data_IF_359135414641
#
_entry.id   IF_359135414641
#
_cell.length_a   1.000
_cell.length_b   1.000
_cell.length_c   1.000
_cell.angle_alpha   90.00
_cell.angle_beta   90.00
_cell.angle_gamma   90.00
#
_symmetry.space_group_name_H-M   'P 1'
#
loop_
_entity.id
_entity.type
_entity.pdbx_description
1 polymer ?
#
# COMPACT_ATOMS: atom_id res chain seq x y z
N UNK A 1 -69.20 4.76 22.31
CA UNK A 1 -67.92 4.15 23.08
C UNK A 1 -67.22 3.79 22.36
N UNK A 2 -66.00 3.68 22.55
CA UNK A 2 -65.04 2.88 21.60
C UNK A 2 -63.99 3.57 20.94
N UNK A 3 -62.99 3.06 20.52
CA UNK A 3 -61.44 2.78 21.02
C UNK A 3 -60.52 3.34 20.47
N UNK A 4 -59.52 3.97 20.96
CA UNK A 4 -58.18 4.09 20.53
C UNK A 4 -57.41 3.03 20.01
N UNK A 5 -56.66 3.80 18.98
CA UNK A 5 -55.57 2.98 18.32
C UNK A 5 -54.62 4.05 17.51
N UNK A 6 -53.90 4.73 18.42
CA UNK A 6 -52.65 5.71 18.54
C UNK A 6 -51.43 4.49 17.86
N UNK A 7 -51.29 4.31 16.45
CA UNK A 7 -50.22 3.94 15.77
C UNK A 7 -48.91 4.63 15.91
N UNK A 8 -48.73 3.67 17.42
CA UNK A 8 -46.61 4.62 17.26
C UNK A 8 -46.21 3.86 15.86
N UNK A 9 -46.00 4.70 15.38
CA UNK A 9 -44.76 4.45 14.30
C UNK A 9 -43.33 4.69 14.68
N UNK A 10 -42.85 3.07 15.09
CA UNK A 10 -41.50 2.85 15.49
C UNK A 10 -40.77 3.62 14.35
N UNK A 11 -39.72 4.69 15.21
CA UNK A 11 -38.74 5.28 14.29
C UNK A 11 -37.58 4.12 14.26
N UNK A 12 -36.98 3.34 13.39
CA UNK A 12 -35.85 2.56 12.83
C UNK A 12 -34.79 3.62 12.49
N UNK A 13 -33.98 4.49 13.80
CA UNK A 13 -33.16 4.31 14.02
C UNK A 13 -32.29 3.86 13.49
N UNK A 14 -31.81 3.58 11.65
CA UNK A 14 -30.79 2.76 11.28
C UNK A 14 -29.38 3.55 12.01
N UNK A 15 -28.61 3.23 12.80
CA UNK A 15 -27.03 3.38 13.19
C UNK A 15 -26.51 3.12 12.23
N UNK A 16 -26.01 3.77 10.61
CA UNK A 16 -24.73 3.30 10.42
C UNK A 16 -24.13 3.47 11.07
N UNK A 17 -23.48 2.06 11.48
CA UNK A 17 -22.34 1.85 11.79
C UNK A 17 -21.16 2.15 10.56
N UNK A 18 -20.73 3.21 10.29
CA UNK A 18 -19.56 3.62 9.82
C UNK A 18 -18.29 2.36 10.10
N UNK A 19 -17.77 1.43 9.34
CA UNK A 19 -17.19 0.93 10.03
C UNK A 19 -16.07 1.28 9.60
N UNK A 20 -15.29 2.46 10.08
CA UNK A 20 -13.52 2.77 9.80
C UNK A 20 -13.29 1.20 10.08
N UNK A 21 -12.82 1.02 9.13
CA UNK A 21 -11.57 0.10 8.58
C UNK A 21 -10.51 1.23 8.66
N UNK A 22 -9.69 0.96 9.87
CA UNK A 22 -8.18 1.83 9.74
C UNK A 22 -7.53 1.90 8.55
N UNK A 23 -8.06 2.99 7.91
CA UNK A 23 -7.31 2.66 6.52
C UNK A 23 -5.85 3.61 6.83
N UNK A 24 -5.45 2.40 6.48
CA UNK A 24 -3.48 3.20 6.51
C UNK A 24 -3.18 3.94 5.67
N UNK A 25 -3.48 5.45 6.05
CA UNK A 25 -3.49 6.63 5.40
C UNK A 25 -2.11 7.43 5.99
N UNK A 26 -0.79 6.75 6.09
CA UNK A 26 0.25 8.30 7.01
C UNK A 26 -0.30 9.66 6.57
N UNK A 27 0.70 10.21 7.55
CA UNK A 27 -0.04 11.93 7.74
C UNK A 27 1.15 12.35 7.04
N UNK A 28 0.92 13.46 6.18
CA UNK A 28 2.08 13.76 5.53
C UNK A 28 2.32 13.05 3.53
N UNK A 29 1.65 12.23 3.21
CA UNK A 29 1.90 11.69 2.64
C UNK A 29 1.49 12.52 0.66
N UNK A 30 2.21 13.09 0.66
CA UNK A 30 1.70 13.60 -0.58
C UNK A 30 2.48 12.41 -2.07
N UNK A 31 1.17 12.95 -3.25
CA UNK A 31 1.49 11.95 -4.55
C UNK A 31 2.70 12.48 -4.98
N UNK A 32 3.30 11.54 -5.64
CA UNK A 32 4.81 11.27 -5.93
C UNK A 32 4.51 11.12 -7.65
N UNK A 33 5.06 11.90 -8.33
CA UNK A 33 4.96 12.02 -9.60
C UNK A 33 6.17 11.04 -10.31
N UNK A 34 5.66 9.79 -11.04
CA UNK A 34 6.73 8.84 -10.99
C UNK A 34 7.49 9.16 -11.88
N UNK A 35 8.87 9.01 -11.19
CA UNK A 35 10.25 9.36 -11.67
C UNK A 35 10.83 8.73 -13.22
N UNK A 36 11.10 8.82 -13.74
CA UNK A 36 11.26 8.13 -15.20
C UNK A 36 12.12 7.06 -15.29
N UNK A 37 12.90 7.09 -14.60
CA UNK A 37 13.81 5.45 -14.11
C UNK A 37 12.63 4.82 -13.01
N UNK A 38 11.48 4.93 -12.45
CA UNK A 38 10.70 4.07 -11.94
C UNK A 38 9.91 2.69 -13.47
N UNK A 39 10.27 3.39 -14.49
CA UNK A 39 9.47 2.31 -15.35
C UNK A 39 10.49 1.33 -15.87
N UNK A 40 11.82 1.92 -15.76
CA UNK A 40 12.98 0.87 -16.31
C UNK A 40 12.63 0.08 -14.87
N UNK A 41 12.90 0.29 -13.63
CA UNK A 41 12.65 -0.56 -12.44
C UNK A 41 11.92 -1.56 -12.67
N UNK A 42 10.49 -1.15 -13.01
CA UNK A 42 9.10 -1.41 -12.97
C UNK A 42 9.41 -2.89 -14.28
N UNK A 43 10.15 -2.34 -15.30
CA UNK A 43 10.42 -3.71 -16.34
C UNK A 43 11.42 -4.72 -15.87
N UNK A 44 12.37 -4.44 -15.33
CA UNK A 44 13.11 -5.34 -14.58
C UNK A 44 12.45 -6.45 -13.45
N UNK A 45 11.36 -5.84 -12.70
CA UNK A 45 10.38 -6.12 -11.65
C UNK A 45 9.66 -7.40 -12.79
N UNK A 46 8.97 -7.21 -13.43
CA UNK A 46 8.15 -7.91 -14.18
C UNK A 46 8.69 -8.90 -15.24
N UNK A 47 9.85 -8.91 -15.44
CA UNK A 47 11.39 -9.52 -16.03
C UNK A 47 11.39 -10.88 -14.84
N UNK A 48 12.51 -10.28 -13.76
CA UNK A 48 12.31 -11.42 -12.74
C UNK A 48 11.03 -12.31 -12.63
N UNK A 49 10.10 -11.46 -11.69
CA UNK A 49 8.95 -11.91 -11.06
C UNK A 49 8.03 -12.89 -12.21
N UNK A 50 9.02 -12.68 -13.50
CA UNK A 50 7.86 -13.52 -14.79
C UNK A 50 6.28 -13.26 -14.82
N UNK A 51 5.72 -12.08 -14.45
CA UNK A 51 4.53 -11.44 -14.33
C UNK A 51 4.27 -10.16 -14.56
N UNK A 52 3.16 -10.12 -15.55
CA UNK A 52 3.25 -8.48 -16.07
C UNK A 52 1.97 -7.70 -15.70
N UNK A 53 1.91 -6.33 -15.27
CA UNK A 53 1.19 -5.48 -14.91
C UNK A 53 1.44 -4.25 -15.22
N UNK A 54 0.56 -3.30 -14.93
CA UNK A 54 0.60 -2.00 -15.31
C UNK A 54 1.21 -0.99 -14.59
N UNK A 55 2.29 -0.53 -14.46
CA UNK A 55 3.12 0.68 -13.56
C UNK A 55 2.14 2.01 -13.37
N UNK A 56 1.47 2.48 -14.48
CA UNK A 56 0.06 3.19 -14.15
C UNK A 56 -0.92 3.47 -13.33
N UNK A 57 -1.34 1.71 -12.74
CA UNK A 57 -2.29 1.98 -12.00
C UNK A 57 -1.73 1.90 -10.52
N UNK A 58 -0.77 2.26 -10.05
CA UNK A 58 0.58 2.50 -8.92
C UNK A 58 0.23 3.82 -8.21
N UNK A 59 -0.59 4.35 -7.23
CA UNK A 59 -0.22 5.65 -6.94
C UNK A 59 1.07 5.61 -5.81
N UNK A 60 2.15 6.45 -6.62
CA UNK A 60 2.95 6.25 -5.67
C UNK A 60 2.86 7.73 -4.65
N UNK A 61 3.47 7.38 -3.46
CA UNK A 61 3.18 8.59 -2.28
C UNK A 61 4.85 8.94 -1.58
N UNK A 62 5.35 10.30 -1.06
CA UNK A 62 6.45 10.72 -0.69
C UNK A 62 5.75 10.30 0.69
N UNK A 63 6.01 10.86 1.52
CA UNK A 63 6.77 10.87 2.91
C UNK A 63 7.55 11.57 3.42
N UNK A 64 7.98 12.95 3.91
CA UNK A 64 8.86 13.37 4.56
C UNK A 64 9.77 12.72 5.42
N UNK A 65 10.92 12.74 5.40
CA UNK A 65 12.88 11.96 6.17
C UNK A 65 12.48 10.58 5.94
N UNK A 66 13.43 10.06 6.98
CA UNK A 66 14.19 8.87 6.08
C UNK A 66 13.01 7.78 6.71
N UNK A 67 11.98 7.74 7.54
CA UNK A 67 11.21 6.81 7.88
C UNK A 67 9.87 7.33 8.21
N UNK A 68 8.67 6.51 7.89
CA UNK A 68 7.38 7.16 8.60
C UNK A 68 7.03 6.10 9.42
N UNK A 69 5.28 6.27 10.06
CA UNK A 69 4.86 5.19 10.60
C UNK A 69 3.84 4.13 10.14
N UNK A 70 4.67 2.77 10.17
CA UNK A 70 3.65 1.62 9.62
C UNK A 70 2.95 0.71 10.49
N UNK A 71 2.28 -0.09 10.21
CA UNK A 71 1.54 -0.89 11.09
C UNK A 71 2.41 -1.94 12.27
N UNK A 72 3.87 -2.36 11.36
CA UNK A 72 4.45 -2.93 11.77
C UNK A 72 5.79 -2.39 12.21
N UNK A 73 5.46 -0.92 12.76
CA UNK A 73 6.69 -0.03 13.13
C UNK A 73 7.05 0.96 11.71
N UNK A 74 8.41 1.67 12.05
CA UNK A 74 9.06 2.41 11.04
C UNK A 74 9.34 1.76 9.80
N UNK A 75 8.58 2.41 8.75
CA UNK A 75 8.82 1.97 7.87
C UNK A 75 9.89 3.23 6.85
N UNK A 76 10.80 2.54 5.75
CA UNK A 76 11.02 3.62 4.60
C UNK A 76 10.23 3.12 3.53
N UNK A 77 9.34 2.42 2.96
CA UNK A 77 8.94 1.82 2.10
C UNK A 77 7.69 1.04 2.60
N UNK A 78 6.13 1.22 1.97
CA UNK A 78 5.50 0.62 2.26
C UNK A 78 4.15 0.18 1.09
N UNK A 79 4.17 -1.21 0.31
CA UNK A 79 3.18 -1.19 -0.47
C UNK A 79 1.84 -1.76 0.42
N UNK A 80 0.27 -0.64 0.31
CA UNK A 80 -0.53 -1.15 0.12
C UNK A 80 -1.49 -1.68 -0.71
N UNK A 81 -2.24 -2.81 -0.42
CA UNK A 81 -3.62 -2.89 -1.26
C UNK A 81 -4.64 -1.88 -1.79
N UNK A 82 -4.66 -2.02 -2.72
CA UNK A 82 -4.34 -2.13 -4.02
C UNK A 82 -3.42 -2.01 -4.47
N UNK A 83 -3.05 -0.63 -4.62
CA UNK A 83 -1.76 -0.23 -5.67
C UNK A 83 -1.47 1.31 -4.90
N UNK A 84 -1.12 1.28 -3.43
CA UNK A 84 -0.77 2.77 -2.96
C UNK A 84 0.78 2.21 -2.67
N UNK A 85 1.84 2.89 -2.67
CA UNK A 85 3.02 2.83 -2.75
C UNK A 85 3.89 3.99 -1.66
N UNK A 86 3.89 3.76 -0.77
CA UNK A 86 4.13 4.80 0.29
C UNK A 86 5.80 4.69 0.35
N UNK A 87 6.96 5.80 -0.06
CA UNK A 87 8.15 5.99 0.16
C UNK A 87 7.85 7.28 0.73
N UNK A 88 9.42 6.82 2.00
CA UNK A 88 10.22 8.39 2.38
C UNK A 88 11.04 8.66 1.87
N UNK A 89 10.98 9.99 1.89
CA UNK A 89 11.85 10.63 0.70
C UNK A 89 13.01 10.71 0.96
N UNK A 90 14.37 10.43 1.76
CA UNK A 90 15.19 9.97 1.46
C UNK A 90 15.47 9.03 0.57
N UNK A 91 14.87 8.03 0.20
CA UNK A 91 14.72 6.76 -0.67
C UNK A 91 14.04 6.68 -1.98
N UNK A 92 13.60 7.45 -2.60
CA UNK A 92 12.58 8.11 -3.33
C UNK A 92 13.71 7.50 -4.84
N UNK A 93 14.89 7.58 -4.89
CA UNK A 93 15.71 7.20 -5.88
C UNK A 93 16.57 6.10 -5.29
N UNK A 94 16.23 5.08 -4.25
CA UNK A 94 16.99 3.69 -3.98
C UNK A 94 16.42 3.06 -4.52
N UNK A 95 17.20 2.20 -5.59
CA UNK A 95 16.75 1.64 -5.97
C UNK A 95 16.15 0.32 -5.75
N UNK A 96 16.68 -0.19 -4.58
CA UNK A 96 16.47 -1.49 -3.82
C UNK A 96 15.22 -1.57 -3.32
N UNK A 97 15.06 -0.62 -2.44
CA UNK A 97 13.83 0.32 -1.62
C UNK A 97 12.47 0.11 -2.56
N UNK A 98 12.97 1.14 -3.72
CA UNK A 98 11.66 0.63 -4.86
C UNK A 98 11.11 -0.56 -5.58
N UNK A 99 12.28 -0.95 -6.03
CA UNK A 99 11.91 -2.07 -6.37
C UNK A 99 11.16 -3.46 -5.42
N UNK A 100 11.41 -3.35 -4.23
CA UNK A 100 10.98 -4.27 -3.06
C UNK A 100 9.31 -3.50 -3.41
N UNK A 101 9.01 -2.63 -3.13
CA UNK A 101 7.32 -2.52 -3.23
C UNK A 101 7.10 -2.39 -4.51
N UNK A 102 7.35 -2.04 -5.18
CA UNK A 102 6.88 -2.27 -6.83
C UNK A 102 6.71 -4.05 -6.94
N UNK A 103 7.84 -4.75 -6.56
CA UNK A 103 7.35 -6.32 -6.70
C UNK A 103 6.12 -6.55 -5.81
N UNK A 104 5.82 -5.80 -4.57
CA UNK A 104 4.78 -5.62 -3.76
C UNK A 104 3.54 -6.21 -4.89
N UNK A 105 3.15 -5.08 -5.42
CA UNK A 105 2.33 -4.70 -6.49
C UNK A 105 2.22 -5.40 -7.27
N UNK A 106 3.50 -5.95 -8.39
CA UNK A 106 3.24 -6.96 -9.50
C UNK A 106 2.48 -8.38 -8.80
N UNK A 107 3.46 -8.69 -8.03
CA UNK A 107 2.32 -9.97 -6.94
C UNK A 107 1.32 -9.59 -6.61
N UNK A 108 1.12 -8.50 -5.90
CA UNK A 108 -0.58 -8.20 -4.97
C UNK A 108 -0.72 -8.85 -3.77
N UNK A 109 0.53 -9.00 -3.55
CA UNK A 109 0.65 -9.56 -1.82
C UNK A 109 1.79 -8.61 -0.81
N UNK A 110 1.34 -8.38 0.39
CA UNK A 110 2.44 -7.95 1.24
C UNK A 110 3.17 -8.86 2.02
N UNK A 111 2.88 -10.17 1.57
CA UNK A 111 3.75 -11.05 2.08
C UNK A 111 5.22 -11.10 0.84
N UNK A 112 6.06 -11.67 1.41
CA UNK A 112 7.58 -12.31 0.86
C UNK A 112 8.05 -13.31 0.23
N UNK A 113 7.15 -14.01 -0.34
CA UNK A 113 7.06 -15.15 -1.13
C UNK A 113 9.11 -15.61 -1.65
N UNK A 114 9.48 -16.06 -0.77
CA UNK A 114 10.66 -16.93 -0.62
C UNK A 114 11.43 -17.14 -2.18
N UNK A 115 10.73 -17.39 -3.25
CA UNK A 115 10.87 -17.86 -4.53
C UNK A 115 11.00 -16.53 -5.61
N UNK A 116 10.86 -15.22 -4.80
CA UNK A 116 10.93 -13.95 -5.38
C UNK A 116 11.70 -13.02 -5.23
N UNK A 117 11.20 -12.79 -3.77
CA UNK A 117 12.31 -12.07 -2.38
C UNK A 117 13.00 -12.72 -1.80
N UNK A 118 14.14 -12.17 -1.28
CA UNK A 118 15.42 -11.96 -0.47
C UNK A 118 16.18 -12.66 -1.68
N UNK A 119 17.09 -13.87 -1.74
CA UNK A 119 17.89 -14.14 -2.57
C UNK A 119 17.12 -15.08 -3.83
N UNK A 120 15.90 -14.95 -3.80
CA UNK A 120 14.99 -15.51 -4.73
C UNK A 120 15.23 -14.61 -6.35
N UNK A 121 14.11 -14.82 -7.67
CA UNK A 121 14.28 -14.87 -8.79
C UNK A 121 14.46 -13.08 -9.16
N UNK A 122 13.99 -12.07 -8.17
CA UNK A 122 13.69 -10.75 -8.15
C UNK A 122 15.52 -10.19 -7.61
N UNK A 123 15.69 -10.89 -6.64
CA UNK A 123 17.17 -10.38 -5.69
C UNK A 123 16.35 -8.95 -4.88
N UNK A 124 15.55 -8.60 -4.57
CA UNK A 124 15.07 -7.24 -4.29
C UNK A 124 15.68 -7.79 -2.39
N UNK A 125 16.65 -7.17 -1.86
CA UNK A 125 16.55 -7.03 -0.33
C UNK A 125 17.12 -5.68 0.06
N UNK A 126 15.51 -5.38 0.98
CA UNK A 126 15.39 -3.97 1.90
C UNK A 126 15.57 -4.17 3.17
N UNK A 127 16.73 -3.34 4.02
CA UNK A 127 17.07 -3.71 4.88
C UNK A 127 16.09 -3.33 6.58
N UNK A 128 14.36 -2.98 5.94
CA UNK A 128 13.72 -2.75 7.25
C UNK A 128 12.79 -4.14 7.51
N UNK A 129 12.65 -5.46 7.21
CA UNK A 129 12.61 -6.20 7.50
C UNK A 129 12.99 -7.39 8.07
N UNK A 130 13.97 -7.59 9.26
CA UNK A 130 14.00 -8.26 10.48
C UNK A 130 13.53 -7.83 11.60
N UNK A 131 12.19 -8.94 11.13
CA UNK A 131 11.27 -9.08 12.11
C UNK A 131 10.43 -9.81 12.26
#
# INVERSE_FOLDING_TARGET
MQGRHLRRLAALVVVAFSSGACRFEPEGAAPLEIPSVYRQWWAEIEKCAQKKASIDRVRFWVIKGEKFPCPNGPCAGHWRSPHDVYIAETWIYNASLVKHEMLHDVLGTGDHPVAVFGEGACNVVWATKES
#
